data_IF_976099539321
#
_entry.id   IF_976099539321
#
_cell.length_a   1.000
_cell.length_b   1.000
_cell.length_c   1.000
_cell.angle_alpha   90.00
_cell.angle_beta   90.00
_cell.angle_gamma   90.00
#
_symmetry.space_group_name_H-M   'P 1'
#
loop_
_entity.id
_entity.type
_entity.pdbx_description
1 polymer ?
#
# COMPACT_ATOMS: atom_id res chain seq x y z
N UNK A 1 4.03 14.06 -4.20
CA UNK A 1 4.11 12.45 -4.86
C UNK A 1 3.04 12.04 -5.20
N UNK A 2 2.98 11.53 -6.64
CA UNK A 2 1.18 11.16 -7.35
C UNK A 2 1.13 9.71 -7.43
N UNK A 3 0.22 9.13 -7.59
CA UNK A 3 -0.07 7.80 -7.55
C UNK A 3 -0.06 7.32 -9.03
N UNK A 4 0.70 5.67 -8.88
CA UNK A 4 1.02 5.68 -10.14
C UNK A 4 -0.58 5.06 -10.91
N UNK A 5 -1.76 5.46 -10.28
CA UNK A 5 -3.00 4.84 -10.83
C UNK A 5 -3.71 6.39 -10.34
N UNK A 6 -5.01 6.26 -10.88
CA UNK A 6 -6.26 7.17 -10.38
C UNK A 6 -6.63 7.33 -9.69
N UNK A 7 -6.83 8.01 -8.53
CA UNK A 7 -7.37 8.08 -7.67
C UNK A 7 -9.17 7.76 -7.47
N UNK A 8 -9.44 8.48 -8.33
CA UNK A 8 -11.43 8.79 -8.78
C UNK A 8 -11.55 7.20 -9.19
N UNK A 9 -10.45 6.71 -10.12
CA UNK A 9 -11.20 5.23 -10.42
C UNK A 9 -11.11 4.46 -9.57
N UNK A 10 -9.94 4.43 -8.25
CA UNK A 10 -10.07 3.81 -7.39
C UNK A 10 -11.04 3.58 -6.82
N UNK A 11 -11.42 4.93 -6.28
CA UNK A 11 -12.83 5.34 -5.19
C UNK A 11 -14.41 4.79 -6.01
N UNK A 12 -14.38 4.91 -7.36
CA UNK A 12 -15.75 4.45 -7.96
C UNK A 12 -15.19 2.85 -8.05
N UNK A 13 -14.65 2.27 -7.86
CA UNK A 13 -14.35 0.63 -8.09
C UNK A 13 -14.89 -0.07 -9.14
N UNK A 14 -14.41 1.06 -10.38
CA UNK A 14 -14.61 0.11 -11.93
C UNK A 14 -13.38 -0.94 -12.38
N UNK A 15 -12.73 -0.66 -11.36
CA UNK A 15 -11.79 -2.25 -11.06
C UNK A 15 -11.95 -3.23 -10.49
N UNK A 16 -11.97 -4.67 -10.39
CA UNK A 16 -12.27 -5.57 -10.17
C UNK A 16 -11.83 -6.32 -8.78
N UNK A 17 -11.32 -5.10 -8.09
CA UNK A 17 -10.38 -4.91 -6.66
C UNK A 17 -10.83 -4.95 -5.49
N UNK A 18 -12.21 -5.19 -4.80
CA UNK A 18 -12.37 -4.73 -3.79
C UNK A 18 -12.00 -5.01 -2.37
N UNK A 19 -11.42 -6.37 -2.77
CA UNK A 19 -10.87 -6.95 -1.42
C UNK A 19 -9.31 -6.04 -1.41
N UNK A 20 -8.97 -5.61 -2.37
CA UNK A 20 -7.54 -4.45 -2.36
C UNK A 20 -7.32 -3.44 -1.68
N UNK A 21 -9.11 -3.00 -1.46
CA UNK A 21 -9.23 -1.55 -0.71
C UNK A 21 -9.93 -1.93 0.33
N UNK A 22 -9.23 -0.79 1.43
CA UNK A 22 -10.02 -0.66 2.46
C UNK A 22 -10.41 0.79 2.75
N UNK A 23 -11.76 1.02 2.75
CA UNK A 23 -12.22 2.66 3.38
C UNK A 23 -12.19 2.73 5.26
N UNK A 24 -11.37 3.57 5.46
CA UNK A 24 -11.61 4.37 6.80
C UNK A 24 -12.30 5.32 6.92
N UNK A 25 -13.50 5.49 7.13
CA UNK A 25 -13.96 6.78 7.63
C UNK A 25 -13.48 8.13 8.25
N UNK A 26 -12.38 7.04 9.68
CA UNK A 26 -11.04 8.33 10.03
C UNK A 26 -10.38 7.13 10.64
N UNK A 27 -9.14 7.72 11.23
CA UNK A 27 -7.85 7.15 11.95
C UNK A 27 -8.07 6.42 13.32
N UNK A 28 -7.97 4.99 12.68
CA UNK A 28 -7.61 4.00 14.21
C UNK A 28 -6.40 3.34 13.89
N UNK A 29 -5.27 3.46 14.66
CA UNK A 29 -4.27 3.56 14.43
C UNK A 29 -4.44 1.57 14.37
N UNK A 30 -4.68 0.88 15.18
CA UNK A 30 -4.85 -0.67 15.51
C UNK A 30 -5.60 -1.35 14.23
N UNK A 31 -6.63 -0.95 13.78
CA UNK A 31 -7.10 -1.95 12.70
C UNK A 31 -6.25 -1.11 11.59
N UNK A 32 -5.94 0.01 10.87
CA UNK A 32 -5.09 0.28 10.09
C UNK A 32 -3.40 -0.49 9.93
N UNK A 33 -2.70 -0.62 11.03
CA UNK A 33 -1.95 -1.43 11.45
C UNK A 33 -2.19 -2.83 10.99
N UNK A 34 -3.03 -3.56 11.54
CA UNK A 34 -3.42 -4.58 11.24
C UNK A 34 -3.75 -5.32 9.56
N UNK A 35 -4.13 -4.10 9.02
CA UNK A 35 -4.62 -3.86 7.16
C UNK A 35 -3.34 -4.08 6.55
N UNK A 36 -2.27 -2.98 7.16
CA UNK A 36 -0.70 -2.57 6.25
C UNK A 36 -0.28 -4.16 6.73
N UNK A 37 -0.43 -4.66 7.76
CA UNK A 37 0.40 -6.33 7.64
C UNK A 37 -0.11 -7.12 7.17
N UNK A 38 -1.43 -6.87 7.02
CA UNK A 38 -2.66 -7.98 6.26
C UNK A 38 -2.16 -7.54 4.68
N UNK A 39 -1.80 -6.43 3.93
CA UNK A 39 -1.48 -6.09 2.59
C UNK A 39 -0.02 -6.63 2.07
N UNK A 40 0.54 -6.13 3.17
CA UNK A 40 2.12 -6.60 2.89
C UNK A 40 2.15 -8.21 3.30
N UNK A 41 1.35 -8.73 3.57
CA UNK A 41 1.55 -10.03 3.74
C UNK A 41 0.90 -11.16 2.49
N UNK A 42 -0.10 -10.03 1.74
CA UNK A 42 -0.54 -10.62 0.42
C UNK A 42 -0.44 -11.51 0.40
N UNK A 43 -1.59 -12.35 1.06
CA UNK A 43 -1.68 -14.18 0.65
C UNK A 43 -1.99 -14.62 -0.34
N UNK A 44 -3.26 -13.79 -1.48
CA UNK A 44 -3.62 -13.89 -2.30
C UNK A 44 -2.60 -13.60 -3.75
N UNK A 45 -1.24 -13.07 -3.46
CA UNK A 45 -0.16 -12.57 -4.39
C UNK A 45 -0.85 -11.15 -5.33
N UNK A 46 -1.62 -10.73 -4.72
CA UNK A 46 -2.34 -9.67 -5.99
C UNK A 46 -1.52 -8.47 -5.74
N UNK A 47 -0.35 -8.47 -5.19
CA UNK A 47 0.53 -7.13 -5.29
C UNK A 47 -0.11 -6.19 -4.09
N UNK A 48 -0.75 -6.34 -3.06
CA UNK A 48 -1.08 -5.49 -2.10
C UNK A 48 -2.19 -5.13 -2.11
N UNK A 49 -2.50 -3.50 -1.36
CA UNK A 49 -3.65 -3.13 -1.64
C UNK A 49 -3.37 -1.46 -0.92
N UNK A 50 -4.81 -0.78 -1.35
CA UNK A 50 -4.57 0.29 -0.74
C UNK A 50 -5.57 0.49 0.50
N UNK A 51 -5.39 1.37 1.65
CA UNK A 51 -6.09 2.07 2.64
C UNK A 51 -6.46 3.58 1.90
N UNK A 52 -7.60 3.54 2.42
CA UNK A 52 -8.33 5.33 2.21
C UNK A 52 -8.68 5.85 3.33
N UNK A 53 -8.18 6.87 4.07
CA UNK A 53 -8.62 7.48 5.66
C UNK A 53 -9.37 8.87 5.08
N UNK A 54 -10.77 8.84 5.65
CA UNK A 54 -11.42 10.06 5.25
C UNK A 54 -12.70 9.55 4.26
N UNK A 55 -12.78 8.22 4.27
CA UNK A 55 -14.09 8.03 3.42
C UNK A 55 -14.68 6.76 4.33
N UNK A 56 -16.44 7.20 4.31
CA UNK A 56 -17.16 6.88 4.84
C UNK A 56 -17.49 4.91 3.82
N UNK A 57 -17.68 3.92 4.57
CA UNK A 57 -17.88 2.60 3.54
C UNK A 57 -19.39 2.20 4.18
N UNK A 58 -20.18 1.90 2.93
CA UNK A 58 -21.39 1.06 3.19
C UNK A 58 -21.84 -0.23 1.95
N UNK A 59 -21.65 -0.96 2.81
CA UNK A 59 -21.91 -2.50 2.52
C UNK A 59 -20.84 -2.86 0.99
N UNK A 60 -19.36 -2.77 1.53
CA UNK A 60 -18.13 -2.89 0.35
C UNK A 60 -18.28 -1.36 -0.31
N UNK A 61 -19.22 -0.15 -0.48
CA UNK A 61 -19.05 0.80 -1.30
C UNK A 61 -18.66 1.89 -0.28
N UNK A 62 -17.27 3.11 -1.24
CA UNK A 62 -17.49 4.31 -0.62
C UNK A 62 -18.45 5.19 -0.64
N UNK A 63 -18.68 6.11 0.45
CA UNK A 63 -20.07 7.13 0.37
C UNK A 63 -19.17 8.48 0.07
N UNK A 64 -19.53 8.74 -1.83
CA UNK A 64 -19.45 10.41 -2.19
C UNK A 64 -20.23 11.18 -1.94
N UNK A 65 -20.32 12.54 -1.47
CA UNK A 65 -18.59 12.70 -1.50
C UNK A 65 -18.22 12.43 0.23
N UNK A 66 -16.33 12.31 0.15
CA UNK A 66 -16.00 11.80 1.04
C UNK A 66 -16.30 12.62 2.39
N UNK A 67 -15.91 12.11 3.72
CA UNK A 67 -16.48 12.70 4.71
C UNK A 67 -15.10 14.28 5.22
N UNK A 68 -13.64 13.63 4.32
CA UNK A 68 -12.82 13.89 4.50
C UNK A 68 -11.87 14.36 5.94
N UNK A 69 -10.77 14.89 5.90
CA UNK A 69 -10.06 14.67 6.54
C UNK A 69 -9.79 16.58 7.17
N UNK A 70 -9.25 17.21 8.30
CA UNK A 70 -8.87 18.21 8.19
C UNK A 70 -7.15 18.39 8.10
N UNK A 71 -6.37 19.32 7.63
CA UNK A 71 -5.03 19.33 7.39
C UNK A 71 -4.20 18.89 8.64
N UNK A 72 -4.57 19.39 9.56
CA UNK A 72 -3.57 19.23 10.82
C UNK A 72 -3.83 17.45 11.26
N UNK A 73 -4.88 16.63 10.97
CA UNK A 73 -5.08 15.49 10.99
C UNK A 73 -4.26 14.60 10.09
N UNK A 74 -3.86 15.14 9.06
CA UNK A 74 -3.07 14.72 7.75
C UNK A 74 -1.85 14.26 8.62
N UNK A 75 -0.95 15.90 9.02
CA UNK A 75 0.23 15.54 9.99
C UNK A 75 0.70 14.37 10.96
N UNK A 76 -1.18 14.39 11.52
CA UNK A 76 -0.45 13.76 12.97
C UNK A 76 -0.69 12.31 12.56
N UNK A 77 -1.41 12.53 11.42
CA UNK A 77 -1.63 11.30 10.79
C UNK A 77 -0.09 10.30 10.57
N UNK A 78 0.25 11.39 9.54
CA UNK A 78 1.66 10.82 8.77
C UNK A 78 2.73 10.46 10.07
N UNK A 79 2.98 11.48 11.39
CA UNK A 79 3.72 11.48 12.61
C UNK A 79 3.37 9.78 12.91
N UNK A 80 2.09 9.81 13.03
CA UNK A 80 1.69 8.35 13.92
C UNK A 80 1.78 7.20 13.07
N UNK A 81 1.59 6.89 12.03
CA UNK A 81 2.16 6.03 11.04
C UNK A 81 3.60 5.16 10.95
N UNK A 82 4.71 6.69 10.78
CA UNK A 82 5.97 6.34 11.10
C UNK A 82 6.07 5.51 12.13
N UNK A 83 5.67 6.01 13.53
CA UNK A 83 5.51 5.33 14.75
C UNK A 83 5.05 3.87 14.72
N UNK A 84 3.90 3.50 13.74
CA UNK A 84 3.28 2.59 13.79
C UNK A 84 3.98 1.07 12.78
N UNK A 85 4.60 1.24 11.69
CA UNK A 85 5.68 0.87 10.87
C UNK A 85 6.85 0.36 11.53
N UNK A 86 6.85 0.96 12.55
CA UNK A 86 8.30 0.71 13.08
C UNK A 86 8.13 -0.99 14.70
N UNK A 87 6.02 -0.84 14.26
CA UNK A 87 5.87 -2.01 15.48
C UNK A 87 5.69 -3.16 14.23
N UNK A 88 6.01 -3.17 13.51
CA UNK A 88 5.97 -4.33 12.02
C UNK A 88 6.89 -5.04 11.96
N UNK A 89 7.29 -6.79 12.28
CA UNK A 89 8.27 -7.03 11.83
C UNK A 89 8.24 -8.15 11.08
N UNK A 90 9.61 -8.17 10.25
CA UNK A 90 10.12 -7.29 10.04
C UNK A 90 10.06 -5.92 9.53
N UNK A 91 10.34 -4.69 9.87
CA UNK A 91 9.83 -3.36 9.38
C UNK A 91 9.63 -3.32 7.99
N UNK A 92 8.20 -2.55 7.96
CA UNK A 92 7.42 -2.17 6.94
C UNK A 92 7.15 -0.70 6.59
N UNK A 93 7.25 0.30 5.31
CA UNK A 93 7.04 1.34 5.05
C UNK A 93 6.01 1.54 4.05
N UNK A 94 4.93 1.73 4.39
CA UNK A 94 4.16 1.75 3.04
C UNK A 94 4.20 3.02 2.69
N UNK A 95 3.48 3.22 1.18
CA UNK A 95 3.92 4.84 0.60
C UNK A 95 2.75 5.79 0.48
N UNK A 96 2.73 6.76 1.35
CA UNK A 96 1.27 7.44 1.96
C UNK A 96 1.17 8.55 0.66
N UNK A 97 0.18 9.10 0.56
CA UNK A 97 -0.35 10.51 -0.53
C UNK A 97 -1.28 10.64 0.37
N UNK A 98 -1.38 11.93 0.82
CA UNK A 98 -2.12 13.12 1.13
C UNK A 98 -3.45 13.61 -0.10
N UNK A 99 -4.33 13.49 -0.47
CA UNK A 99 -5.26 13.87 -2.14
C UNK A 99 -6.11 14.62 -1.82
N UNK A 100 -6.82 15.48 -2.34
CA UNK A 100 -8.06 16.06 -2.96
C UNK A 100 -9.33 15.19 -3.46
N UNK A 101 -10.40 14.91 -2.97
CA UNK A 101 -11.31 14.35 -3.47
C UNK A 101 -12.52 15.31 -3.41
N UNK A 102 -13.52 15.59 -4.53
CA UNK A 102 -14.48 16.70 -4.88
C UNK A 102 -14.30 17.48 -3.35
N UNK A 103 -13.47 18.18 -3.36
CA UNK A 103 -12.69 19.42 -2.38
C UNK A 103 -12.72 19.12 -0.81
N UNK A 104 -12.32 17.82 -0.88
CA UNK A 104 -12.15 17.22 0.61
C UNK A 104 -10.99 16.53 0.65
N UNK A 105 -9.95 17.00 1.41
CA UNK A 105 -9.10 15.85 1.93
C UNK A 105 -9.24 14.45 2.49
N UNK A 106 -8.31 14.08 1.87
CA UNK A 106 -8.30 12.17 1.84
C UNK A 106 -6.68 11.76 2.35
N UNK A 107 -6.68 10.52 2.92
CA UNK A 107 -5.76 10.39 2.93
C UNK A 107 -4.77 8.60 2.91
N UNK A 108 -4.33 8.64 1.19
CA UNK A 108 -3.91 7.21 1.07
C UNK A 108 -2.86 6.38 1.72
N UNK A 109 -3.22 5.41 1.65
CA UNK A 109 -2.00 4.69 1.95
C UNK A 109 -1.99 3.45 1.42
N UNK A 110 -1.27 3.53 0.40
CA UNK A 110 -0.83 1.97 -0.65
C UNK A 110 0.46 1.41 -0.36
N UNK A 111 0.10 0.34 -0.06
CA UNK A 111 0.87 -0.87 0.45
C UNK A 111 0.86 -2.07 -0.33
N UNK A 112 1.76 -2.26 -0.94
CA UNK A 112 2.59 -3.04 -1.37
C UNK A 112 2.67 -4.53 -1.02
N UNK A 113 2.61 -5.40 -1.87
CA UNK A 113 3.11 -6.70 -1.51
C UNK A 113 4.54 -6.60 -1.22
N UNK A 114 5.13 -7.27 0.20
CA UNK A 114 6.27 -7.22 0.91
C UNK A 114 7.01 -8.20 0.54
N UNK A 115 8.32 -7.94 0.36
CA UNK A 115 9.50 -9.07 0.38
C UNK A 115 9.78 -9.79 0.92
N UNK A 116 9.67 -9.36 2.17
CA UNK A 116 10.19 -10.11 3.35
C UNK A 116 9.01 -10.67 4.01
N UNK A 117 8.01 -11.32 3.80
CA UNK A 117 6.93 -11.74 3.93
C UNK A 117 7.34 -13.36 4.91
N UNK A 118 6.87 -13.63 5.52
CA UNK A 118 5.81 -13.04 6.25
C UNK A 118 6.04 -11.86 7.73
N UNK A 119 5.34 -10.94 7.05
CA UNK A 119 5.36 -9.86 8.27
C UNK A 119 4.02 -10.38 9.35
N UNK A 120 4.69 -9.40 11.03
CA UNK A 120 3.77 -9.43 11.88
C UNK A 120 3.53 -8.58 12.68
N UNK A 121 2.51 -8.18 13.28
CA UNK A 121 2.07 -6.96 14.16
C UNK A 121 1.82 -6.91 15.19
N UNK A 122 1.96 -6.54 15.95
CA UNK A 122 1.01 -6.25 17.51
C UNK A 122 -0.23 -6.31 17.18
N UNK A 123 -1.16 -7.11 18.35
CA UNK A 123 -2.66 -7.23 18.10
C UNK A 123 -3.15 -5.82 19.03
N UNK A 124 -2.18 -5.31 19.88
CA UNK A 124 -2.70 -4.38 21.30
C UNK A 124 -1.31 -3.05 20.83
N UNK A 125 -1.27 -2.05 20.78
CA UNK A 125 -0.14 -0.81 20.21
C UNK A 125 0.31 -0.53 21.69
N UNK A 126 0.12 -1.26 22.95
CA UNK A 126 0.43 -1.62 23.96
C UNK A 126 1.76 -2.28 24.35
N UNK A 127 3.35 -1.73 25.03
CA UNK A 127 4.10 -2.62 25.34
C UNK A 127 4.45 -3.79 25.99
N UNK A 128 4.87 -4.51 24.84
CA UNK A 128 5.17 -6.26 25.34
C UNK A 128 3.44 -6.91 24.53
N UNK A 129 2.81 -6.36 23.78
CA UNK A 129 2.11 -7.05 23.10
C UNK A 129 2.59 -8.28 22.41
N UNK A 130 1.55 -9.23 21.95
CA UNK A 130 2.04 -10.32 21.06
C UNK A 130 1.92 -10.24 20.20
N UNK A 131 2.79 -10.48 19.20
CA UNK A 131 2.71 -9.92 17.32
C UNK A 131 2.47 -11.10 16.48
N UNK A 132 1.72 -11.12 15.75
CA UNK A 132 0.77 -12.36 15.05
C UNK A 132 0.79 -11.85 13.72
N UNK A 133 0.89 -12.44 12.81
CA UNK A 133 0.52 -12.78 10.93
C UNK A 133 -0.63 -12.13 11.20
N UNK A 134 -1.03 -11.03 9.98
CA UNK A 134 -2.24 -11.03 9.84
C UNK A 134 -2.69 -10.98 8.19
N UNK A 135 -4.01 -11.39 7.57
CA UNK A 135 -4.02 -11.62 6.40
C UNK A 135 -5.22 -10.84 6.28
N UNK A 136 -5.51 -10.94 4.78
CA UNK A 136 -7.20 -10.35 4.22
C UNK A 136 -7.69 -11.45 3.62
N UNK A 137 -8.54 -11.94 3.62
CA UNK A 137 -9.43 -12.58 3.05
C UNK A 137 -10.53 -12.03 2.79
N UNK A 138 -11.42 -11.28 1.26
CA UNK A 138 -12.51 -10.62 1.10
C UNK A 138 -12.16 -9.05 1.85
N UNK A 139 -13.03 -8.59 2.58
CA UNK A 139 -13.03 -7.08 3.04
C UNK A 139 -12.77 -7.48 4.72
N UNK A 140 -12.34 -8.55 4.43
CA UNK A 140 -11.89 -8.80 6.22
C UNK A 140 -10.11 -9.25 6.45
N UNK A 141 -9.98 -8.58 7.63
CA UNK A 141 -8.28 -8.36 8.01
C UNK A 141 -9.01 -9.69 9.49
N UNK A 142 -7.60 -10.48 9.38
CA UNK A 142 -7.61 -11.42 10.67
C UNK A 142 -6.67 -11.88 10.90
N UNK A 143 -6.18 -12.64 12.31
CA UNK A 143 -5.14 -13.11 12.62
C UNK A 143 -5.14 -14.74 11.77
N UNK A 144 -3.67 -14.59 11.00
CA UNK A 144 -3.52 -16.20 10.23
C UNK A 144 -3.29 -17.32 11.77
N UNK A 145 -3.98 -18.00 11.59
CA UNK A 145 -3.93 -19.28 12.63
C UNK A 145 -4.25 -20.89 11.84
N UNK A 146 -3.77 -21.59 12.27
CA UNK A 146 -3.84 -22.92 11.81
C UNK A 146 -3.39 -23.13 10.33
N UNK A 147 -4.02 -23.48 9.56
CA UNK A 147 -3.87 -23.73 8.14
C UNK A 147 -3.67 -22.26 7.54
N UNK A 148 -4.07 -21.51 7.94
CA UNK A 148 -3.73 -19.85 7.38
C UNK A 148 -2.27 -19.74 7.19
N UNK A 149 -2.10 -19.95 8.81
CA UNK A 149 -0.29 -19.53 8.97
C UNK A 149 0.72 -20.60 8.47
N UNK A 150 -0.15 -21.39 7.72
CA UNK A 150 0.83 -22.28 7.28
C UNK A 150 1.19 -21.91 5.73
N UNK A 151 -0.30 -21.51 4.95
CA UNK A 151 -0.17 -21.21 3.79
C UNK A 151 0.53 -20.32 3.52
N UNK A 152 0.37 -18.80 4.86
CA UNK A 152 1.00 -17.95 4.27
C UNK A 152 2.88 -18.13 4.31
N UNK A 153 3.46 -19.20 4.84
CA UNK A 153 4.43 -19.61 5.47
C UNK A 153 5.19 -20.09 4.08
N UNK A 154 4.66 -20.97 3.45
CA UNK A 154 4.54 -21.47 2.37
C UNK A 154 4.68 -20.59 0.98
N UNK A 155 3.62 -20.21 1.00
CA UNK A 155 3.63 -18.95 -0.07
C UNK A 155 4.75 -17.98 0.07
N UNK A 156 5.28 -17.32 1.38
CA UNK A 156 6.33 -16.30 1.46
C UNK A 156 7.91 -17.34 1.55
N UNK A 157 7.66 -18.62 1.64
CA UNK A 157 8.96 -19.43 1.24
C UNK A 157 9.64 -19.23 -0.27
N UNK A 158 8.53 -19.43 -1.02
CA UNK A 158 8.34 -18.89 -2.62
C UNK A 158 8.17 -17.83 -2.85
N UNK A 159 8.95 -17.11 -3.45
CA UNK A 159 8.89 -15.55 -4.01
C UNK A 159 8.59 -15.77 -5.15
N UNK A 160 7.65 -15.77 -5.72
CA UNK A 160 7.17 -16.22 -7.55
C UNK A 160 8.19 -15.50 -8.24
N UNK A 161 8.48 -16.18 -9.15
CA UNK A 161 9.52 -15.37 -10.35
C UNK A 161 9.47 -14.37 -10.95
N UNK A 162 8.05 -13.85 -10.87
CA UNK A 162 7.43 -12.14 -11.47
C UNK A 162 7.79 -11.05 -9.94
N UNK A 163 8.42 -11.67 -8.88
CA UNK A 163 8.45 -10.98 -7.57
C UNK A 163 9.77 -10.67 -7.53
N UNK A 164 10.50 -11.18 -8.13
CA UNK A 164 11.97 -11.40 -7.59
C UNK A 164 13.07 -10.40 -8.32
N UNK A 165 13.74 -9.54 -7.78
CA UNK A 165 14.63 -8.66 -8.33
C UNK A 165 15.54 -9.92 -9.07
N UNK A 166 15.61 -9.02 -10.67
CA UNK A 166 16.51 -9.28 -11.28
C UNK A 166 17.88 -8.63 -11.54
N UNK A 167 18.37 -9.33 -10.93
CA UNK A 167 20.20 -8.60 -10.22
C UNK A 167 20.86 -8.54 -11.37
N UNK A 168 20.45 -9.00 -12.80
CA UNK A 168 21.18 -9.00 -14.28
C UNK A 168 20.66 -7.64 -14.78
N UNK A 169 19.66 -7.39 -14.25
CA UNK A 169 18.72 -5.44 -15.08
C UNK A 169 19.70 -4.56 -14.44
N UNK A 170 19.86 -3.64 -15.19
CA UNK A 170 19.93 -2.21 -14.40
C UNK A 170 19.19 -1.14 -14.75
N UNK A 171 18.76 -0.08 -14.17
CA UNK A 171 18.00 0.96 -14.31
C UNK A 171 17.98 1.59 -15.66
N UNK A 172 19.56 1.76 -16.24
CA UNK A 172 19.81 2.02 -17.98
C UNK A 172 18.77 1.14 -19.01
N UNK A 173 18.35 -0.38 -18.49
CA UNK A 173 17.67 -1.22 -19.54
C UNK A 173 16.06 -0.67 -19.40
N UNK A 174 15.66 0.22 -18.69
CA UNK A 174 14.16 0.66 -18.96
C UNK A 174 13.87 1.80 -19.03
N UNK A 175 13.04 2.00 -19.85
CA UNK A 175 12.55 2.82 -20.91
C UNK A 175 11.73 3.80 -20.37
N UNK A 176 12.25 5.31 -20.05
CA UNK A 176 11.46 6.09 -19.81
C UNK A 176 10.32 7.09 -20.40
N UNK A 177 10.36 6.52 -22.38
CA UNK A 177 8.89 6.74 -22.65
C UNK A 177 7.81 5.85 -22.66
N UNK A 178 8.41 4.24 -22.28
CA UNK A 178 7.19 3.16 -22.23
C UNK A 178 6.67 3.62 -20.82
N UNK A 179 7.71 4.08 -19.96
CA UNK A 179 6.74 4.79 -18.62
C UNK A 179 5.81 5.78 -18.85
N UNK A 180 6.18 6.70 -19.09
CA UNK A 180 4.95 7.77 -19.40
C UNK A 180 3.80 7.31 -20.50
N UNK A 181 4.11 6.55 -21.55
CA UNK A 181 2.95 6.15 -21.92
C UNK A 181 2.23 5.55 -21.32
N UNK A 182 2.08 4.74 -20.01
CA UNK A 182 1.75 3.51 -19.37
C UNK A 182 1.22 5.11 -18.50
N UNK A 183 1.87 5.76 -17.84
CA UNK A 183 1.58 6.74 -17.14
C UNK A 183 0.59 7.51 -17.35
N UNK A 184 0.54 7.97 -19.06
CA UNK A 184 -0.58 8.72 -19.35
C UNK A 184 -2.16 7.75 -19.46
N UNK A 185 -1.79 6.93 -20.38
CA UNK A 185 -2.38 5.64 -20.17
C UNK A 185 -3.61 5.52 -19.19
N UNK A 186 -3.09 5.60 -18.22
CA UNK A 186 -3.73 5.20 -17.08
C UNK A 186 -4.58 6.09 -16.01
N UNK A 187 -4.21 7.40 -16.51
CA UNK A 187 -4.37 8.53 -16.07
C UNK A 187 -3.90 8.69 -14.92
N UNK A 188 -2.53 8.60 -14.69
CA UNK A 188 -1.89 8.70 -13.05
C UNK A 188 -1.49 10.00 -12.93
N UNK A 189 -1.52 10.52 -11.66
CA UNK A 189 -1.07 11.84 -11.28
C UNK A 189 -0.03 11.78 -11.07
N UNK A 190 0.82 10.71 -11.12
CA UNK A 190 2.33 10.75 -11.68
C UNK A 190 2.85 11.30 -13.16
N UNK A 191 2.21 11.34 -14.40
CA UNK A 191 2.35 11.55 -15.41
C UNK A 191 3.14 12.84 -15.56
N UNK A 192 2.42 14.02 -14.97
CA UNK A 192 2.74 15.41 -14.99
C UNK A 192 4.22 15.37 -14.37
N UNK A 193 4.28 14.64 -12.90
CA UNK A 193 5.70 14.92 -12.31
C UNK A 193 6.55 14.08 -12.87
N UNK A 194 6.50 13.48 -13.93
CA UNK A 194 7.38 12.05 -14.18
C UNK A 194 8.68 12.81 -15.05
N UNK A 195 8.19 14.15 -15.47
CA UNK A 195 9.07 14.83 -16.20
C UNK A 195 10.19 16.06 -15.56
N UNK A 196 9.82 16.21 -14.27
CA UNK A 196 10.54 16.85 -13.17
C UNK A 196 11.01 16.00 -12.05
N UNK A 197 11.14 14.80 -11.28
CA UNK A 197 11.88 13.97 -10.65
C UNK A 197 12.81 13.06 -11.28
N UNK A 198 14.04 12.64 -10.66
CA UNK A 198 14.92 12.13 -10.79
C UNK A 198 14.15 10.53 -11.70
N UNK A 199 14.46 10.14 -12.62
CA UNK A 199 14.47 8.71 -13.39
C UNK A 199 14.39 7.87 -12.12
N UNK A 200 15.67 7.44 -11.59
CA UNK A 200 16.00 6.57 -9.89
C UNK A 200 14.45 6.58 -9.41
N UNK A 201 14.01 8.23 -8.68
CA UNK A 201 13.07 8.12 -8.25
C UNK A 201 11.71 7.87 -8.64
N UNK A 202 11.52 8.12 -9.84
CA UNK A 202 10.30 7.80 -10.68
C UNK A 202 9.90 6.30 -10.65
N UNK A 203 11.24 5.23 -11.03
CA UNK A 203 11.10 4.50 -10.87
C UNK A 203 10.89 3.52 -9.63
N UNK A 204 11.19 4.47 -8.79
CA UNK A 204 11.39 3.81 -7.35
C UNK A 204 9.52 3.92 -6.95
N UNK A 205 9.53 4.77 -7.19
CA UNK A 205 8.03 5.20 -6.97
C UNK A 205 7.03 4.68 -7.87
N UNK A 206 7.52 4.17 -8.62
CA UNK A 206 6.28 3.07 -9.50
C UNK A 206 6.44 1.99 -9.29
N UNK A 207 7.52 1.16 -8.27
CA UNK A 207 7.76 0.08 -7.69
C UNK A 207 8.08 -0.88 -8.48
N UNK A 208 8.93 -0.28 -9.70
CA UNK A 208 9.38 -1.39 -10.72
C UNK A 208 11.21 -1.42 -10.57
N UNK A 209 11.95 -0.87 -9.65
CA UNK A 209 13.35 -0.80 -9.14
C UNK A 209 13.40 -0.74 -7.57
N UNK A 210 14.20 -1.19 -6.93
CA UNK A 210 14.54 -1.88 -5.62
C UNK A 210 16.24 -2.37 -4.93
N UNK A 211 16.76 -1.20 -4.25
CA UNK A 211 17.83 -1.81 -3.84
C UNK A 211 18.22 -0.20 -3.53
N UNK A 212 19.82 -0.24 -3.03
CA UNK A 212 20.42 1.24 -2.95
C UNK A 212 20.68 1.74 -4.33
N UNK A 213 21.24 2.97 -4.45
CA UNK A 213 21.85 3.39 -5.40
C UNK A 213 22.86 2.81 -6.33
N UNK A 214 23.61 2.16 -5.74
CA UNK A 214 25.23 1.65 -6.08
C UNK A 214 24.32 0.36 -6.97
N UNK A 215 23.05 -0.58 -6.75
CA UNK A 215 22.37 -1.47 -7.24
C UNK A 215 21.46 -1.05 -8.04
N UNK A 216 21.39 -0.44 -8.56
CA UNK A 216 20.44 0.21 -9.40
C UNK A 216 20.44 -0.10 -10.92
#
# INVERSE_FOLDING_TARGET
MGLPIDILKLLTGQTIEWDRIEFKKGWNPEPILHTICAFANDINNWGGGYIIVGVEEKNGRPILPPIGLELDTIDAIQKSLQELCHKIQPNYFPVTIPTMVEGKWIFVIWVAGGDNRPYKAPKLLRKGGQAFHYVRRGSVTKIAKDDVSRQLFELAAKVPFDDRINHHASIDDINFQLIRSFLRKVNSDLYANSETIQFKDLCRQMQIVRGPDENL
#
